data_IF_493919163122
#
_entry.id   IF_493919163122
#
_cell.length_a   1.000
_cell.length_b   1.000
_cell.length_c   1.000
_cell.angle_alpha   90.00
_cell.angle_beta   90.00
_cell.angle_gamma   90.00
#
_symmetry.space_group_name_H-M   'P 1'
#
loop_
_entity.id
_entity.type
_entity.pdbx_description
1 polymer ?
#
# COMPACT_ATOMS: atom_id res chain seq x y z
N UNK A 1 -39.73 -28.67 20.30
CA UNK A 1 -39.00 -27.56 20.28
C UNK A 1 -39.66 -26.46 20.80
N UNK A 2 -38.75 -26.47 22.36
CA UNK A 2 -39.59 -25.60 23.28
C UNK A 2 -38.54 -24.42 22.73
N UNK A 3 -39.59 -23.07 22.80
CA UNK A 3 -38.92 -21.68 22.77
C UNK A 3 -38.42 -21.07 24.36
N UNK A 4 -36.89 -20.71 23.45
CA UNK A 4 -35.68 -20.22 24.01
C UNK A 4 -36.53 -18.85 25.29
N UNK A 5 -36.58 -19.24 26.80
CA UNK A 5 -37.25 -17.99 28.02
C UNK A 5 -36.07 -17.62 28.22
N UNK A 6 -35.07 -16.84 27.50
CA UNK A 6 -34.03 -15.73 27.95
C UNK A 6 -34.45 -14.79 26.57
N UNK A 7 -35.08 -13.50 26.61
CA UNK A 7 -34.70 -12.49 25.77
C UNK A 7 -33.05 -12.28 25.24
N UNK A 8 -33.06 -12.02 23.86
CA UNK A 8 -31.56 -12.08 23.98
C UNK A 8 -30.85 -10.78 24.07
N UNK A 9 -29.44 -10.83 24.83
CA UNK A 9 -29.37 -9.72 25.83
C UNK A 9 -29.30 -8.45 25.07
N UNK A 10 -29.86 -6.92 25.96
CA UNK A 10 -30.22 -6.08 25.31
C UNK A 10 -28.42 -5.32 24.90
N UNK A 11 -28.45 -5.23 23.78
CA UNK A 11 -27.18 -4.47 23.05
C UNK A 11 -26.79 -3.35 23.86
N UNK A 12 -25.65 -2.78 24.51
CA UNK A 12 -25.23 -1.59 25.09
C UNK A 12 -25.87 -0.71 24.29
N UNK A 13 -26.73 0.44 24.65
CA UNK A 13 -27.33 2.33 24.21
C UNK A 13 -25.93 2.40 23.22
N UNK A 14 -25.76 2.85 22.27
CA UNK A 14 -24.37 3.61 21.94
C UNK A 14 -23.91 5.20 21.87
N UNK A 15 -23.31 4.94 22.18
CA UNK A 15 -23.09 6.27 23.03
C UNK A 15 -21.99 7.41 21.95
N UNK A 16 -22.70 8.23 21.57
CA UNK A 16 -22.01 9.64 20.64
C UNK A 16 -21.24 9.82 21.40
N UNK A 17 -19.85 10.23 20.41
CA UNK A 17 -19.00 10.74 20.24
C UNK A 17 -19.11 12.27 20.49
N UNK A 18 -17.86 13.00 21.32
CA UNK A 18 -17.76 14.35 21.50
C UNK A 18 -18.72 15.32 20.24
N UNK A 19 -17.77 15.29 19.28
CA UNK A 19 -17.97 15.28 17.39
C UNK A 19 -19.49 15.46 16.58
N UNK A 20 -19.71 14.38 17.32
CA UNK A 20 -21.42 13.63 16.90
C UNK A 20 -22.15 13.94 17.65
N UNK A 21 -22.24 14.47 18.64
CA UNK A 21 -22.96 15.17 19.51
C UNK A 21 -23.14 16.80 19.27
N UNK A 22 -22.06 17.38 18.73
CA UNK A 22 -21.87 18.77 18.83
C UNK A 22 -22.43 18.75 17.06
N UNK A 23 -22.21 18.09 15.71
CA UNK A 23 -22.88 17.37 14.81
C UNK A 23 -24.37 17.41 14.79
N UNK A 24 -24.84 17.10 15.66
CA UNK A 24 -26.28 16.78 15.99
C UNK A 24 -26.98 18.11 16.79
N UNK A 25 -26.30 18.70 17.37
CA UNK A 25 -26.51 19.89 18.46
C UNK A 25 -26.75 21.09 17.43
N UNK A 26 -25.70 21.19 16.69
CA UNK A 26 -25.48 22.13 15.44
C UNK A 26 -26.69 22.02 14.39
N UNK A 27 -27.04 20.68 14.34
CA UNK A 27 -28.61 20.22 12.79
C UNK A 27 -29.90 20.97 14.26
N UNK A 28 -29.80 20.72 15.12
CA UNK A 28 -31.37 21.22 15.97
C UNK A 28 -31.05 22.06 16.27
N UNK A 29 -29.91 23.34 16.89
CA UNK A 29 -30.09 24.72 16.97
C UNK A 29 -30.55 25.29 14.92
N UNK A 30 -29.93 24.43 14.49
CA UNK A 30 -30.48 25.48 12.68
C UNK A 30 -31.78 25.06 12.75
N UNK A 31 -32.60 23.66 12.84
CA UNK A 31 -33.99 23.21 12.77
C UNK A 31 -34.45 24.01 13.70
N UNK A 32 -34.47 25.11 15.16
CA UNK A 32 -35.15 26.02 15.67
C UNK A 32 -34.79 27.05 15.51
N UNK A 33 -33.74 27.38 14.67
CA UNK A 33 -33.89 29.05 14.06
C UNK A 33 -34.31 29.61 13.21
N UNK A 34 -33.69 28.30 11.90
CA UNK A 34 -33.93 28.51 10.40
C UNK A 34 -35.38 28.02 9.69
N UNK A 35 -36.21 28.40 8.74
CA UNK A 35 -36.41 27.37 8.26
C UNK A 35 -36.43 26.92 6.65
N UNK A 36 -34.93 26.73 6.43
CA UNK A 36 -34.41 26.07 5.59
C UNK A 36 -33.75 24.59 5.64
N UNK A 37 -33.19 23.95 4.94
CA UNK A 37 -32.49 22.43 5.71
C UNK A 37 -31.19 22.32 5.97
N UNK A 38 -30.81 21.92 6.82
CA UNK A 38 -29.78 21.65 7.18
C UNK A 38 -28.67 21.10 6.07
N UNK A 39 -27.95 21.00 6.11
CA UNK A 39 -26.21 20.43 5.41
C UNK A 39 -25.38 19.94 6.03
N UNK A 40 -24.90 18.10 6.81
CA UNK A 40 -24.02 17.73 7.29
C UNK A 40 -22.98 17.33 7.04
N UNK A 41 -21.90 17.68 7.50
CA UNK A 41 -20.95 16.91 6.73
C UNK A 41 -19.48 16.63 8.02
N UNK A 42 -19.26 15.28 7.85
CA UNK A 42 -18.77 14.37 9.00
C UNK A 42 -17.45 13.85 8.12
N UNK A 43 -16.49 14.12 7.99
CA UNK A 43 -14.83 13.51 8.15
C UNK A 43 -14.81 12.02 8.81
N UNK A 44 -14.25 11.63 8.65
CA UNK A 44 -14.10 10.28 9.53
C UNK A 44 -12.90 9.20 9.14
N UNK A 45 -11.97 9.77 8.47
CA UNK A 45 -10.56 8.91 8.77
C UNK A 45 -10.10 9.55 10.33
N UNK A 46 -9.58 8.48 10.82
CA UNK A 46 -8.31 9.25 12.05
C UNK A 46 -7.41 8.51 12.07
N UNK A 47 -6.05 9.06 11.41
CA UNK A 47 -4.82 8.47 11.44
C UNK A 47 -3.67 9.13 12.79
N UNK A 48 -2.82 8.86 13.55
CA UNK A 48 -1.89 9.14 14.30
C UNK A 48 -0.96 10.03 12.77
N UNK A 49 0.01 10.93 13.45
CA UNK A 49 0.92 11.91 12.99
C UNK A 49 1.90 10.99 12.48
N UNK A 50 2.37 11.38 11.34
CA UNK A 50 3.32 10.31 10.13
C UNK A 50 2.74 9.64 9.72
N UNK A 51 1.56 8.81 9.68
CA UNK A 51 0.94 8.25 8.83
C UNK A 51 0.72 8.12 7.57
N UNK A 52 1.75 7.15 6.50
CA UNK A 52 2.01 7.46 5.18
C UNK A 52 0.55 7.08 4.53
N UNK A 53 0.33 7.93 3.61
CA UNK A 53 -0.47 8.03 2.36
C UNK A 53 0.19 7.80 1.09
N UNK A 54 -1.05 7.01 0.33
CA UNK A 54 -0.25 7.15 -1.19
C UNK A 54 -1.10 7.65 -1.96
N UNK A 55 -0.57 9.12 -2.33
CA UNK A 55 -0.98 10.12 -3.36
C UNK A 55 -1.21 9.34 -4.89
N UNK A 56 -2.13 9.63 -5.89
CA UNK A 56 -2.46 9.55 -6.94
C UNK A 56 -1.56 9.27 -8.13
N UNK A 57 -0.84 10.18 -7.76
CA UNK A 57 0.65 10.64 -8.23
C UNK A 57 2.20 9.24 -8.23
N UNK A 58 1.75 8.12 -6.93
CA UNK A 58 2.55 7.46 -6.73
C UNK A 58 3.44 7.76 -5.32
N UNK A 59 3.81 9.45 -5.25
CA UNK A 59 4.33 9.80 -4.11
C UNK A 59 3.79 9.28 -2.46
N UNK A 60 4.45 9.66 -1.11
CA UNK A 60 3.76 9.29 -0.31
C UNK A 60 3.80 9.99 0.35
N UNK A 61 2.74 10.88 0.96
CA UNK A 61 2.94 12.15 1.86
C UNK A 61 2.08 11.97 3.08
N UNK A 62 2.78 11.86 4.60
CA UNK A 62 2.23 11.81 5.67
C UNK A 62 1.03 12.21 5.53
N UNK A 63 -0.18 12.01 6.48
CA UNK A 63 -1.40 12.17 7.01
C UNK A 63 -1.35 13.71 7.10
N UNK A 64 -0.91 14.55 8.10
CA UNK A 64 -0.63 16.18 8.60
C UNK A 64 -0.41 16.85 7.44
N UNK A 65 0.47 16.63 6.08
CA UNK A 65 0.65 17.03 5.17
C UNK A 65 -0.78 16.94 3.73
N UNK A 66 -1.25 16.21 4.41
CA UNK A 66 -2.36 16.12 2.80
C UNK A 66 -3.16 17.27 3.14
N UNK A 67 -3.57 17.98 2.00
CA UNK A 67 -4.56 19.20 1.84
C UNK A 67 -5.36 19.20 1.01
N UNK A 68 -6.60 19.53 1.05
CA UNK A 68 -7.80 20.03 0.44
C UNK A 68 -7.64 19.52 -1.15
N UNK A 69 -8.57 18.69 -1.79
CA UNK A 69 -8.03 18.96 -3.44
C UNK A 69 -6.82 18.12 -3.94
N UNK A 70 -6.27 17.73 -3.01
CA UNK A 70 -5.24 16.16 -2.82
C UNK A 70 -5.69 14.94 -3.98
N UNK A 71 -5.20 14.57 -4.38
CA UNK A 71 -5.84 12.84 -5.15
C UNK A 71 -4.91 12.09 -4.40
N UNK A 72 -5.79 11.13 -4.03
CA UNK A 72 -5.19 9.88 -3.20
C UNK A 72 -5.32 8.81 -4.19
N UNK A 73 -4.84 7.68 -3.81
CA UNK A 73 -4.71 6.60 -4.53
C UNK A 73 -6.21 5.49 -4.13
N UNK A 74 -7.03 5.04 -4.77
CA UNK A 74 -8.20 4.56 -4.31
C UNK A 74 -7.66 2.72 -4.23
N UNK A 75 -8.05 2.25 -3.33
CA UNK A 75 -7.51 0.11 -4.01
C UNK A 75 -8.48 -0.30 -5.15
N UNK A 76 -9.14 0.82 -6.19
CA UNK A 76 -9.05 0.35 -7.52
C UNK A 76 -8.07 1.04 -9.09
N UNK A 77 -7.39 1.44 -7.86
CA UNK A 77 -6.41 2.63 -8.90
C UNK A 77 -6.78 3.88 -9.52
N UNK A 78 -7.97 4.24 -8.85
CA UNK A 78 -8.98 5.23 -9.42
C UNK A 78 -8.48 6.55 -8.54
N UNK A 79 -8.23 7.99 -8.63
CA UNK A 79 -8.19 8.96 -7.59
C UNK A 79 -9.04 9.03 -6.63
N UNK A 80 -9.18 9.67 -5.63
CA UNK A 80 -9.72 9.91 -4.57
C UNK A 80 -9.47 11.28 -4.16
N UNK A 81 -10.38 12.31 -4.08
CA UNK A 81 -10.27 13.37 -3.76
C UNK A 81 -10.08 14.19 -2.91
N UNK A 82 -9.82 14.46 -1.72
CA UNK A 82 -9.43 14.77 -0.58
C UNK A 82 -10.60 16.42 -0.59
N UNK A 83 -11.79 16.42 0.34
CA UNK A 83 -12.81 17.08 0.24
C UNK A 83 -12.68 17.89 2.01
N UNK A 84 -12.38 17.43 2.43
CA UNK A 84 -11.99 17.92 3.86
C UNK A 84 -11.14 17.19 4.58
N UNK A 85 -10.42 17.82 5.82
CA UNK A 85 -9.47 17.67 6.59
C UNK A 85 -10.10 17.87 8.04
N UNK A 86 -9.71 17.10 9.20
CA UNK A 86 -9.96 16.70 10.47
C UNK A 86 -8.70 16.69 11.72
N UNK A 87 -8.84 17.44 12.57
CA UNK A 87 -7.51 16.50 14.22
C UNK A 87 -8.60 16.91 14.92
N UNK A 88 -7.78 16.02 15.79
CA UNK A 88 -8.85 16.09 16.95
C UNK A 88 -8.50 14.88 18.34
N UNK A 89 -8.39 15.17 19.05
CA UNK A 89 -7.86 13.78 20.33
C UNK A 89 -9.24 12.80 20.47
N UNK A 90 -8.67 11.68 20.73
CA UNK A 90 -9.38 10.16 21.21
C UNK A 90 -8.87 9.65 21.31
N UNK A 91 -9.13 8.26 21.92
CA UNK A 91 -8.23 6.82 22.09
C UNK A 91 -7.81 6.23 21.06
N UNK A 92 -6.55 5.99 20.95
CA UNK A 92 -5.51 5.70 19.84
C UNK A 92 -5.39 4.33 20.13
N UNK A 93 -5.25 3.57 19.13
CA UNK A 93 -5.09 1.85 18.91
C UNK A 93 -4.08 1.69 18.19
N UNK A 94 -3.14 0.73 18.46
CA UNK A 94 -1.81 0.48 17.47
C UNK A 94 -2.59 -1.18 16.55
N UNK A 95 -2.48 -1.07 15.46
CA UNK A 95 -2.78 -2.07 14.55
C UNK A 95 -1.42 -2.26 14.17
N UNK A 96 -1.63 -3.82 14.61
CA UNK A 96 0.28 -4.51 14.55
C UNK A 96 -0.33 -5.95 13.53
N UNK A 97 0.51 -5.61 12.22
CA UNK A 97 0.26 -6.76 11.41
C UNK A 97 1.31 -7.61 12.05
N UNK A 98 0.95 -8.87 11.67
CA UNK A 98 1.82 -10.15 11.85
C UNK A 98 2.78 -9.91 10.34
N UNK A 99 2.78 -9.07 9.56
CA UNK A 99 3.66 -8.76 8.23
C UNK A 99 3.38 -7.58 7.64
N UNK A 100 4.32 -6.67 7.77
CA UNK A 100 4.01 -5.16 7.53
C UNK A 100 4.66 -4.21 8.74
N UNK A 101 4.13 -2.85 8.35
CA UNK A 101 4.50 -2.04 9.22
C UNK A 101 2.77 -1.77 10.28
N UNK A 102 3.03 -1.74 11.49
CA UNK A 102 2.23 -1.05 12.70
C UNK A 102 1.63 0.22 12.01
N UNK A 103 0.52 0.76 12.14
CA UNK A 103 -0.40 1.89 12.07
C UNK A 103 -1.51 2.12 13.14
N UNK A 104 -1.28 3.40 13.46
CA UNK A 104 -1.89 3.37 15.35
C UNK A 104 -3.42 4.87 14.44
N UNK A 105 -4.52 4.45 14.78
CA UNK A 105 -5.78 5.02 14.26
C UNK A 105 -6.77 4.76 15.46
N UNK A 106 -7.79 6.15 15.86
CA UNK A 106 -8.38 6.51 16.83
C UNK A 106 -9.36 4.88 16.51
N UNK A 107 -10.31 4.61 17.96
CA UNK A 107 -11.06 4.06 18.19
C UNK A 107 -12.38 3.88 17.00
N UNK A 108 -12.44 4.71 16.29
CA UNK A 108 -13.61 4.82 15.91
C UNK A 108 -13.41 4.79 14.05
N UNK A 109 -12.01 4.49 13.69
CA UNK A 109 -11.18 3.92 12.38
C UNK A 109 -12.19 2.81 12.20
N UNK A 110 -12.27 2.89 10.95
CA UNK A 110 -13.21 1.66 9.65
C UNK A 110 -12.19 0.72 9.38
N UNK A 111 -12.25 -0.21 9.81
CA UNK A 111 -11.00 -1.42 9.84
C UNK A 111 -11.76 -2.00 8.18
N UNK A 112 -11.48 -1.78 7.44
CA UNK A 112 -12.01 -2.64 5.69
C UNK A 112 -11.00 -3.97 5.29
N UNK A 113 -11.53 -4.90 6.74
CA UNK A 113 -10.89 -6.16 6.62
C UNK A 113 -11.79 -7.26 5.38
N UNK A 114 -10.79 -8.04 5.31
CA UNK A 114 -11.11 -9.67 4.32
C UNK A 114 -11.52 -10.37 5.14
N UNK A 115 -12.67 -11.18 4.46
CA UNK A 115 -12.84 -12.56 5.19
C UNK A 115 -11.89 -13.63 4.74
N UNK A 116 -11.69 -14.58 5.33
CA UNK A 116 -10.79 -15.49 5.20
C UNK A 116 -12.06 -17.00 5.58
N UNK A 117 -11.82 -17.96 4.63
CA UNK A 117 -12.82 -19.30 4.70
C UNK A 117 -12.64 -19.82 6.14
N UNK A 118 -13.50 -20.17 6.87
CA UNK A 118 -13.38 -20.99 8.04
C UNK A 118 -12.75 -22.80 7.54
N UNK A 119 -12.48 -23.24 6.62
CA UNK A 119 -11.77 -24.31 6.12
C UNK A 119 -13.20 -25.39 6.62
N UNK A 120 -14.09 -25.30 7.30
CA UNK A 120 -15.31 -26.52 6.93
C UNK A 120 -15.76 -26.82 5.73
N UNK A 121 -16.27 -27.79 6.03
CA UNK A 121 -17.18 -28.74 4.98
C UNK A 121 -18.56 -28.61 4.50
N UNK A 122 -19.09 -27.18 5.60
CA UNK A 122 -19.83 -27.40 5.75
C UNK A 122 -20.69 -25.84 5.08
N UNK A 123 -21.63 -25.62 4.41
CA UNK A 123 -22.14 -24.47 4.25
C UNK A 123 -22.08 -23.24 4.65
N UNK A 124 -20.78 -22.03 4.72
CA UNK A 124 -20.85 -20.87 5.77
C UNK A 124 -21.70 -19.99 4.89
N UNK A 125 -22.41 -19.11 5.92
CA UNK A 125 -23.10 -17.94 5.02
C UNK A 125 -22.38 -17.01 4.26
N UNK A 126 -20.93 -16.82 4.61
CA UNK A 126 -19.72 -15.97 4.06
C UNK A 126 -18.86 -16.83 3.58
N UNK A 127 -18.42 -15.74 2.01
CA UNK A 127 -17.22 -16.59 1.34
C UNK A 127 -15.93 -16.16 1.67
N UNK A 128 -14.71 -17.08 0.87
CA UNK A 128 -13.48 -16.25 1.69
C UNK A 128 -13.42 -15.21 0.06
N UNK A 129 -12.87 -14.10 0.98
CA UNK A 129 -12.82 -12.77 -0.28
C UNK A 129 -13.74 -11.83 0.18
N UNK A 130 -15.19 -12.32 0.85
CA UNK A 130 -15.81 -11.10 0.95
C UNK A 130 -15.33 -9.46 2.46
N UNK A 131 -15.47 -8.42 2.38
CA UNK A 131 -14.96 -7.33 2.55
C UNK A 131 -16.01 -7.05 3.98
N UNK A 132 -15.35 -6.91 4.98
CA UNK A 132 -16.16 -6.55 6.39
C UNK A 132 -15.64 -5.46 6.74
N UNK A 133 -16.44 -4.19 6.50
CA UNK A 133 -15.86 -2.84 7.53
C UNK A 133 -16.60 -2.81 8.91
N UNK A 134 -15.49 -2.86 9.84
CA UNK A 134 -15.77 -2.93 10.80
C UNK A 134 -14.82 -1.77 11.56
N UNK A 135 -15.42 -0.89 12.88
CA UNK A 135 -15.02 0.16 13.68
C UNK A 135 -12.99 -0.48 14.71
N UNK A 136 -12.50 -0.18 14.98
CA UNK A 136 -11.53 -0.76 15.94
C UNK A 136 -12.49 -1.56 17.21
N UNK A 137 -13.28 0.03 17.65
CA UNK A 137 -13.95 0.09 19.16
C UNK A 137 -14.77 -1.74 18.97
N UNK A 138 -15.50 -1.07 17.63
CA UNK A 138 -16.47 -2.63 17.83
C UNK A 138 -15.83 -4.16 17.41
N UNK A 139 -14.37 -4.53 16.58
CA UNK A 139 -13.99 -5.24 16.02
C UNK A 139 -13.27 -5.58 17.70
N UNK A 140 -12.40 -4.92 18.79
CA UNK A 140 -12.40 -5.67 20.19
C UNK A 140 -13.20 -6.21 20.86
N UNK A 141 -14.95 -5.91 20.55
CA UNK A 141 -15.77 -6.39 21.16
C UNK A 141 -16.26 -8.04 20.60
N UNK A 142 -15.69 -8.08 19.42
CA UNK A 142 -15.65 -9.93 18.55
C UNK A 142 -14.66 -10.94 19.27
N UNK A 143 -15.47 -12.26 18.90
CA UNK A 143 -14.68 -12.91 20.05
C UNK A 143 -13.34 -13.71 18.89
N UNK A 144 -12.43 -14.09 19.62
CA UNK A 144 -11.00 -14.50 18.69
C UNK A 144 -10.92 -15.12 17.66
N UNK A 145 -12.14 -16.32 17.46
CA UNK A 145 -12.40 -16.64 16.42
C UNK A 145 -12.60 -15.90 15.48
N UNK A 146 -13.83 -15.33 15.46
CA UNK A 146 -14.10 -14.42 14.10
C UNK A 146 -13.01 -13.46 13.95
N UNK A 147 -12.27 -12.94 14.79
CA UNK A 147 -11.26 -11.64 14.91
C UNK A 147 -10.01 -12.41 13.77
N UNK A 148 -9.32 -13.71 13.98
CA UNK A 148 -9.18 -15.23 13.32
C UNK A 148 -8.90 -14.73 12.03
N UNK A 149 -10.19 -14.65 11.52
CA UNK A 149 -10.88 -15.06 10.12
C UNK A 149 -10.43 -13.36 9.40
N UNK A 150 -10.81 -12.48 10.14
CA UNK A 150 -10.93 -11.20 9.20
C UNK A 150 -9.27 -10.76 9.12
N UNK A 151 -8.60 -10.10 7.88
CA UNK A 151 -7.35 -9.94 7.47
C UNK A 151 -7.35 -8.59 7.26
N UNK A 152 -5.90 -7.77 7.34
CA UNK A 152 -5.87 -6.68 6.69
C UNK A 152 -5.70 -6.96 5.11
N UNK A 153 -6.18 -6.74 4.49
CA UNK A 153 -5.85 -6.07 3.09
C UNK A 153 -5.28 -5.52 2.29
N UNK A 154 -4.11 -5.68 1.60
CA UNK A 154 -3.33 -5.09 0.51
C UNK A 154 -3.75 -5.01 -0.48
N UNK A 155 -3.23 -4.45 -1.81
CA UNK A 155 -3.99 -4.30 -2.63
C UNK A 155 -2.55 -4.24 -4.17
N UNK A 156 -2.96 -4.22 -5.36
CA UNK A 156 -1.90 -3.89 -6.22
C UNK A 156 -2.49 -2.98 -6.66
N UNK A 157 -1.70 -2.21 -7.16
CA UNK A 157 -2.02 -0.47 -8.19
C UNK A 157 -1.45 -0.52 -9.66
N UNK A 158 -2.71 0.06 -10.07
CA UNK A 158 -2.50 0.44 -11.86
C UNK A 158 -1.84 2.21 -11.64
N UNK A 159 -0.71 2.49 -12.05
CA UNK A 159 -0.37 4.17 -11.90
C UNK A 159 -0.76 3.85 -13.69
N UNK A 160 -1.54 5.78 -14.38
CA UNK A 160 -1.49 6.02 -15.53
C UNK A 160 -0.14 5.82 -16.48
N UNK A 161 0.99 5.82 -15.83
CA UNK A 161 2.59 5.47 -16.26
C UNK A 161 2.58 7.01 -17.11
N UNK A 162 4.14 6.94 -17.54
CA UNK A 162 4.44 7.69 -18.40
C UNK A 162 4.85 6.89 -19.69
N UNK A 163 3.93 7.27 -21.02
CA UNK A 163 5.01 6.75 -22.48
C UNK A 163 6.10 7.23 -22.28
N UNK A 164 7.28 6.03 -23.02
CA UNK A 164 8.81 6.54 -23.88
C UNK A 164 9.63 6.88 -22.08
N UNK A 165 9.76 5.53 -21.55
CA UNK A 165 10.98 5.93 -20.38
C UNK A 165 11.94 6.01 -21.35
N UNK A 166 12.82 6.75 -20.81
CA UNK A 166 14.41 7.03 -21.28
C UNK A 166 15.07 5.47 -21.29
N UNK A 167 15.35 5.25 -20.54
CA UNK A 167 15.83 3.50 -20.39
C UNK A 167 14.79 2.32 -20.20
N UNK A 168 15.19 1.19 -20.82
CA UNK A 168 14.38 0.33 -20.89
C UNK A 168 14.14 -0.22 -19.73
N UNK A 169 12.96 -0.55 -19.01
CA UNK A 169 12.95 -1.17 -17.41
C UNK A 169 13.95 -2.02 -17.08
N UNK A 170 13.99 -3.00 -17.51
CA UNK A 170 14.74 -4.45 -17.65
C UNK A 170 16.42 -3.49 -17.53
N UNK A 171 16.68 -3.07 -18.60
CA UNK A 171 18.18 -2.29 -18.27
C UNK A 171 18.78 -1.45 -17.38
N UNK A 172 17.62 -0.68 -17.22
CA UNK A 172 17.93 -0.10 -15.73
C UNK A 172 18.14 -0.92 -14.54
N UNK A 173 17.41 -2.03 -14.38
CA UNK A 173 17.09 -3.14 -13.18
C UNK A 173 18.74 -3.64 -13.06
N UNK A 174 19.09 -4.29 -14.08
CA UNK A 174 20.42 -4.32 -14.43
C UNK A 174 21.59 -3.56 -13.98
N UNK A 175 21.50 -1.88 -14.69
CA UNK A 175 22.37 -0.83 -13.79
C UNK A 175 22.45 -0.69 -12.52
N UNK A 176 20.80 -0.48 -12.21
CA UNK A 176 20.84 -0.04 -10.58
C UNK A 176 21.44 -1.75 -9.35
N UNK A 177 21.66 -2.37 -9.99
CA UNK A 177 22.51 -4.01 -10.09
C UNK A 177 23.59 -3.71 -9.59
N UNK A 178 24.10 -4.64 -11.18
CA UNK A 178 25.74 -4.83 -11.72
C UNK A 178 26.38 -3.69 -12.20
N UNK A 179 25.55 -2.31 -12.49
CA UNK A 179 26.26 -1.52 -13.19
C UNK A 179 27.06 -0.77 -12.40
N UNK A 180 28.04 -0.60 -12.93
CA UNK A 180 29.28 0.58 -12.55
C UNK A 180 28.83 2.42 -13.40
N UNK A 181 27.84 3.14 -12.33
CA UNK A 181 27.67 4.70 -12.96
C UNK A 181 28.81 5.79 -12.64
N UNK A 182 29.99 5.12 -11.85
CA UNK A 182 30.41 6.59 -11.29
C UNK A 182 31.27 6.57 -12.64
N UNK A 183 32.01 5.85 -13.14
CA UNK A 183 33.35 5.89 -14.55
C UNK A 183 32.51 5.64 -16.19
N UNK A 184 33.06 6.73 -16.24
CA UNK A 184 33.06 6.83 -17.95
C UNK A 184 33.93 5.65 -18.98
N UNK A 185 33.49 4.96 -19.97
CA UNK A 185 32.27 4.47 -20.37
C UNK A 185 31.40 3.96 -19.14
N UNK A 186 29.92 3.93 -19.34
CA UNK A 186 29.32 2.98 -18.66
C UNK A 186 29.22 1.60 -18.62
N UNK A 187 29.02 0.27 -17.58
CA UNK A 187 29.36 -0.46 -17.58
C UNK A 187 28.45 -1.55 -17.04
N UNK A 188 28.03 -2.71 -17.50
CA UNK A 188 27.72 -3.66 -16.92
C UNK A 188 28.51 -4.65 -16.64
N UNK A 189 28.76 -5.42 -15.46
CA UNK A 189 29.73 -5.99 -14.85
C UNK A 189 29.17 -7.86 -14.82
N UNK A 190 28.91 -8.17 -15.12
CA UNK A 190 28.61 -9.80 -15.65
C UNK A 190 28.90 -10.97 -16.37
N UNK A 191 28.92 -12.07 -15.25
CA UNK A 191 29.21 -13.69 -15.72
C UNK A 191 28.41 -13.94 -16.73
N UNK A 192 26.78 -13.64 -16.80
CA UNK A 192 25.88 -14.06 -16.99
C UNK A 192 25.46 -14.02 -18.80
N UNK A 193 25.41 -14.99 -19.65
CA UNK A 193 25.38 -14.62 -21.06
C UNK A 193 24.15 -14.18 -21.40
N UNK A 194 22.89 -13.96 -21.24
CA UNK A 194 21.25 -13.83 -21.28
C UNK A 194 21.60 -12.01 -20.81
N UNK A 195 22.08 -11.67 -19.57
CA UNK A 195 22.32 -10.32 -19.59
C UNK A 195 23.05 -9.53 -20.32
N UNK A 196 24.53 -9.78 -19.98
CA UNK A 196 25.70 -9.64 -21.36
C UNK A 196 24.42 -9.22 -23.07
N UNK A 197 23.91 -10.32 -23.19
CA UNK A 197 22.93 -10.22 -25.08
C UNK A 197 22.01 -8.81 -24.77
N UNK A 198 21.55 -9.20 -23.39
CA UNK A 198 20.67 -7.88 -23.34
C UNK A 198 21.26 -6.18 -23.50
N UNK A 199 22.28 -6.32 -22.69
CA UNK A 199 23.11 -5.05 -22.98
C UNK A 199 23.67 -4.76 -24.28
N UNK A 200 24.61 -6.00 -24.82
CA UNK A 200 24.78 -5.95 -26.39
C UNK A 200 23.45 -5.33 -27.04
N UNK A 201 22.31 -5.59 -27.14
CA UNK A 201 21.27 -5.59 -28.20
C UNK A 201 20.64 -3.93 -27.65
N UNK A 202 20.54 -3.78 -26.19
CA UNK A 202 20.26 -2.63 -26.07
C UNK A 202 21.20 -0.94 -26.61
N UNK A 203 22.71 -1.40 -26.36
CA UNK A 203 23.89 -0.66 -27.02
C UNK A 203 23.78 -0.54 -28.28
N UNK A 204 23.85 -1.60 -29.05
CA UNK A 204 23.00 -1.62 -30.92
C UNK A 204 21.83 -0.88 -30.68
N UNK A 205 21.09 -0.61 -30.28
CA UNK A 205 19.40 0.39 -30.51
C UNK A 205 19.79 1.76 -30.18
N UNK A 206 20.76 2.23 -29.20
CA UNK A 206 21.50 3.22 -29.05
C UNK A 206 22.65 3.88 -30.32
N UNK A 207 22.82 2.98 -30.97
CA UNK A 207 23.83 3.08 -32.01
C UNK A 207 24.92 3.38 -31.18
N UNK A 208 25.66 2.47 -30.12
CA UNK A 208 26.60 2.56 -29.61
C UNK A 208 27.30 0.54 -30.16
N UNK A 209 28.50 0.97 -29.46
CA UNK A 209 29.02 -0.77 -29.36
C UNK A 209 29.49 -1.19 -28.13
N UNK A 210 29.70 -2.18 -28.21
CA UNK A 210 30.62 -2.85 -26.68
C UNK A 210 31.65 -3.12 -26.81
N UNK A 211 32.59 -2.79 -25.58
CA UNK A 211 33.85 -3.19 -25.72
C UNK A 211 33.99 -4.09 -24.32
N UNK A 212 34.82 -5.63 -23.89
CA UNK A 212 34.35 -6.02 -23.40
C UNK A 212 35.85 -5.77 -22.35
N UNK A 213 35.90 -5.91 -21.26
CA UNK A 213 37.36 -5.56 -20.30
C UNK A 213 37.20 -6.62 -19.06
N UNK A 214 38.73 -6.88 -18.81
CA UNK A 214 38.65 -7.53 -17.77
C UNK A 214 39.85 -8.87 -17.98
N UNK A 215 40.78 -9.46 -17.13
CA UNK A 215 41.26 -11.14 -17.20
C UNK A 215 40.19 -11.85 -17.28
N UNK A 216 40.82 -12.77 -18.26
CA UNK A 216 39.75 -14.22 -18.59
C UNK A 216 39.61 -14.70 -17.10
N UNK A 217 39.90 -14.53 -16.14
CA UNK A 217 40.29 -15.19 -15.02
C UNK A 217 39.46 -14.23 -13.99
N UNK A 218 38.72 -13.15 -13.96
CA UNK A 218 37.29 -12.64 -13.69
C UNK A 218 36.07 -12.40 -14.46
N UNK A 219 35.08 -12.11 -13.91
CA UNK A 219 33.93 -11.51 -14.73
C UNK A 219 33.45 -10.66 -15.07
N UNK A 220 33.70 -10.59 -17.05
CA UNK A 220 33.79 -9.58 -17.95
C UNK A 220 32.68 -8.16 -17.63
N UNK A 221 33.50 -7.36 -18.26
CA UNK A 221 32.47 -5.69 -17.79
C UNK A 221 32.60 -5.46 -19.02
N UNK A 222 31.44 -5.17 -19.45
CA UNK A 222 30.58 -4.78 -20.80
C UNK A 222 30.68 -4.10 -20.74
N UNK A 223 31.37 -2.69 -21.42
CA UNK A 223 31.41 -1.13 -21.55
C UNK A 223 30.64 -0.67 -22.88
N UNK A 224 29.66 0.50 -22.84
CA UNK A 224 29.26 0.99 -23.78
C UNK A 224 30.05 2.11 -24.32
N UNK A 225 30.46 1.73 -25.59
CA UNK A 225 31.33 2.90 -26.35
C UNK A 225 30.55 3.45 -27.33
N UNK A 226 31.24 4.72 -28.01
CA UNK A 226 30.51 5.47 -29.04
C UNK A 226 32.00 5.93 -29.86
N UNK A 227 31.90 6.14 -31.35
CA UNK A 227 32.33 6.14 -32.09
C UNK A 227 33.49 7.24 -31.74
N UNK A 228 32.74 7.99 -31.64
CA UNK A 228 33.45 9.42 -31.25
C UNK A 228 33.34 10.09 -29.67
N UNK A 229 33.36 9.36 -28.64
CA UNK A 229 33.40 9.62 -27.26
C UNK A 229 32.98 8.83 -26.07
N UNK A 230 33.34 9.04 -25.14
CA UNK A 230 32.52 8.44 -23.82
C UNK A 230 31.13 8.81 -23.60
N UNK A 231 30.75 10.07 -24.08
CA UNK A 231 29.15 10.47 -23.69
C UNK A 231 27.96 9.59 -24.85
N UNK A 232 26.90 9.62 -24.85
CA UNK A 232 25.83 8.57 -25.23
C UNK A 232 24.45 8.80 -24.65
N UNK A 233 23.42 8.59 -25.28
CA UNK A 233 22.27 8.53 -25.31
C UNK A 233 22.16 7.99 -23.70
N UNK A 234 22.38 6.81 -23.12
CA UNK A 234 22.30 6.34 -22.22
C UNK A 234 22.74 7.36 -21.11
N UNK A 235 23.77 7.76 -21.35
CA UNK A 235 24.93 8.31 -19.86
C UNK A 235 24.12 9.69 -19.76
N UNK A 236 23.40 10.76 -20.70
CA UNK A 236 22.55 11.72 -20.48
C UNK A 236 21.20 11.80 -20.12
N UNK A 237 20.71 10.24 -20.40
CA UNK A 237 19.67 9.83 -19.75
C UNK A 237 19.47 9.67 -18.26
N UNK A 238 21.14 9.36 -17.40
CA UNK A 238 21.37 8.62 -16.59
C UNK A 238 21.30 10.24 -15.57
N UNK A 239 22.04 10.78 -16.42
CA UNK A 239 22.16 12.47 -16.02
C UNK A 239 21.11 12.88 -15.66
N UNK A 240 20.48 12.66 -16.80
CA UNK A 240 19.35 13.86 -16.24
C UNK A 240 18.43 12.85 -15.38
N UNK A 241 18.38 11.81 -14.77
CA UNK A 241 17.42 11.31 -14.12
C UNK A 241 18.20 11.28 -12.31
N UNK A 242 19.45 12.10 -12.51
CA UNK A 242 20.24 11.83 -11.31
C UNK A 242 21.17 10.65 -11.00
N UNK A 243 21.23 9.68 -11.84
CA UNK A 243 21.68 8.49 -11.62
C UNK A 243 23.46 8.56 -11.89
N UNK A 244 23.65 9.11 -12.57
CA UNK A 244 25.10 9.49 -12.83
C UNK A 244 26.03 9.70 -12.14
N UNK A 245 26.91 9.24 -11.91
CA UNK A 245 27.91 9.37 -10.64
C UNK A 245 27.75 8.46 -9.04
N UNK A 246 26.29 8.04 -9.09
CA UNK A 246 25.93 7.47 -7.91
C UNK A 246 26.96 5.78 -7.52
N UNK A 247 26.74 6.16 -6.72
CA UNK A 247 27.77 4.33 -6.07
C UNK A 247 26.78 3.44 -5.29
N UNK A 248 27.65 2.09 -5.15
CA UNK A 248 26.72 1.28 -4.69
C UNK A 248 25.29 1.24 -3.36
N UNK A 249 25.85 2.37 -2.73
CA UNK A 249 25.44 3.20 -1.15
C UNK A 249 24.15 4.35 -1.56
N UNK A 250 24.13 4.86 -2.87
CA UNK A 250 23.63 5.77 -3.47
C UNK A 250 22.83 6.13 -4.54
N UNK A 251 22.33 4.30 -5.45
CA UNK A 251 21.52 4.57 -6.11
C UNK A 251 19.97 4.45 -5.55
N UNK A 252 19.12 4.95 -6.63
CA UNK A 252 17.52 5.25 -6.08
C UNK A 252 16.89 4.45 -7.65
N UNK A 253 16.12 4.38 -7.67
CA UNK A 253 15.05 4.14 -8.73
C UNK A 253 14.43 5.71 -8.80
N UNK A 254 14.15 5.90 -10.49
CA UNK A 254 13.61 7.26 -10.87
C UNK A 254 12.43 6.87 -10.54
N UNK A 255 11.55 7.81 -10.09
CA UNK A 255 10.14 8.13 -9.86
C UNK A 255 9.20 7.61 -10.47
N UNK A 256 9.46 8.58 -12.07
CA UNK A 256 8.79 7.72 -13.46
C UNK A 256 8.86 6.14 -13.89
N UNK A 257 9.99 5.47 -12.86
CA UNK A 257 9.70 4.15 -13.25
C UNK A 257 8.56 3.47 -12.09
N UNK A 258 8.63 3.78 -11.03
CA UNK A 258 8.12 3.50 -9.82
C UNK A 258 6.69 3.82 -9.93
N UNK A 259 6.10 4.39 -10.97
CA UNK A 259 4.99 4.52 -11.24
C UNK A 259 4.88 4.49 -12.79
N UNK A 260 5.37 3.81 -13.23
CA UNK A 260 5.33 3.61 -14.64
C UNK A 260 3.84 2.20 -14.92
N UNK A 261 4.00 1.72 -16.06
CA UNK A 261 2.57 0.61 -16.36
C UNK A 261 3.38 -0.26 -15.69
N UNK A 262 2.25 -1.14 -15.26
CA UNK A 262 2.30 -2.39 -14.38
C UNK A 262 3.91 -3.44 -15.00
N UNK A 263 3.93 -3.40 -16.75
CA UNK A 263 4.61 -3.81 -17.53
C UNK A 263 6.06 -3.86 -17.06
N UNK A 264 6.14 -1.83 -17.40
CA UNK A 264 7.30 -1.83 -17.18
C UNK A 264 8.03 -2.17 -15.99
N UNK A 265 6.83 -1.51 -14.34
CA UNK A 265 7.40 -1.96 -13.37
C UNK A 265 8.11 -3.40 -13.29
N UNK A 266 7.15 -4.66 -13.65
CA UNK A 266 7.95 -6.07 -13.73
C UNK A 266 9.16 -5.81 -14.19
N UNK A 267 8.95 -5.62 -15.77
CA UNK A 267 10.35 -5.49 -16.53
C UNK A 267 11.67 -4.99 -15.23
N UNK A 268 11.79 -3.93 -14.83
CA UNK A 268 12.68 -3.63 -13.98
C UNK A 268 12.37 -4.33 -12.63
N UNK A 269 11.74 -5.02 -12.38
CA UNK A 269 11.59 -5.99 -11.44
C UNK A 269 12.67 -7.09 -11.91
N UNK A 270 12.79 -7.86 -12.81
CA UNK A 270 12.98 -8.82 -13.47
C UNK A 270 14.40 -8.59 -13.77
N UNK A 271 14.68 -6.97 -13.87
CA UNK A 271 16.15 -6.62 -13.98
C UNK A 271 17.01 -6.55 -13.11
N UNK A 272 16.36 -6.07 -11.54
CA UNK A 272 17.16 -5.89 -10.50
C UNK A 272 17.26 -7.23 -9.91
N UNK A 273 16.34 -8.31 -9.83
CA UNK A 273 16.08 -9.84 -9.95
C UNK A 273 17.18 -10.59 -10.18
N UNK A 274 17.71 -10.09 -11.38
CA UNK A 274 18.35 -11.17 -12.40
C UNK A 274 19.77 -10.80 -12.06
N UNK A 275 20.41 -9.45 -11.64
CA UNK A 275 21.60 -8.94 -11.07
C UNK A 275 21.57 -9.01 -9.80
N UNK A 276 21.08 -8.39 -8.85
CA UNK A 276 21.70 -9.02 -7.24
C UNK A 276 19.75 -9.67 -6.43
N UNK A 277 19.51 -10.35 -7.42
CA UNK A 277 18.54 -11.16 -7.02
C UNK A 277 18.63 -12.65 -6.36
N UNK A 278 18.38 -13.06 -5.33
CA UNK A 278 18.84 -14.49 -4.44
C UNK A 278 17.54 -15.21 -4.53
N UNK A 279 17.34 -16.65 -5.11
CA UNK A 279 16.21 -17.27 -4.72
C UNK A 279 16.39 -18.11 -3.56
N UNK A 280 15.44 -17.88 -2.26
CA UNK A 280 15.05 -18.82 -1.69
C UNK A 280 13.65 -19.82 -1.58
N UNK A 281 13.51 -20.58 -0.30
CA UNK A 281 13.00 -21.22 -0.63
C UNK A 281 11.28 -21.06 -0.52
N UNK A 282 11.05 -19.69 -0.66
CA UNK A 282 9.26 -19.97 -0.74
C UNK A 282 9.13 -18.29 -1.53
N UNK A 283 10.32 -17.68 -2.21
CA UNK A 283 10.46 -16.63 -2.93
C UNK A 283 11.88 -15.99 -3.31
N UNK A 284 12.41 -14.77 -2.87
CA UNK A 284 13.46 -14.01 -3.25
C UNK A 284 13.96 -13.56 -2.40
N UNK A 285 15.16 -13.25 -2.48
CA UNK A 285 15.96 -11.61 -1.54
C UNK A 285 16.62 -11.02 -2.20
N UNK A 286 16.48 -9.67 -2.51
CA UNK A 286 17.09 -8.43 -3.31
C UNK A 286 18.16 -7.90 -2.13
N UNK A 287 19.34 -8.08 -2.40
CA UNK A 287 20.55 -6.66 -1.29
C UNK A 287 21.07 -6.12 -1.51
N UNK A 288 21.06 -4.82 -1.22
CA UNK A 288 21.86 -3.27 -2.02
C UNK A 288 22.05 -2.94 -0.46
N UNK A 289 23.55 -1.97 -0.44
CA UNK A 289 23.48 -0.69 0.38
C UNK A 289 23.44 0.61 0.41
N UNK A 290 22.75 0.69 -0.91
CA UNK A 290 21.45 1.73 -0.45
C UNK A 290 20.17 1.43 0.19
N UNK A 291 20.06 2.31 1.36
CA UNK A 291 18.71 2.41 1.96
C UNK A 291 17.75 3.13 1.31
N UNK A 292 17.78 4.46 0.17
CA UNK A 292 16.86 4.62 -1.04
C UNK A 292 16.40 3.49 -1.82
N UNK A 293 17.27 2.61 -2.32
CA UNK A 293 16.97 1.96 -3.44
C UNK A 293 16.42 0.66 -2.76
N UNK A 294 16.32 0.17 -1.35
CA UNK A 294 15.80 -0.69 -0.76
C UNK A 294 14.32 -0.50 -0.35
N UNK A 295 14.23 1.10 -0.01
CA UNK A 295 12.71 1.28 -0.35
C UNK A 295 12.13 1.38 -1.34
N UNK A 296 12.90 1.97 -2.21
CA UNK A 296 12.38 2.15 -3.80
C UNK A 296 11.45 0.37 -3.62
N UNK A 297 12.57 -0.57 -3.70
CA UNK A 297 12.18 -1.67 -4.70
C UNK A 297 11.11 -2.25 -3.57
N UNK A 298 11.05 -2.11 -2.19
CA UNK A 298 9.72 -2.21 -1.31
C UNK A 298 8.78 -1.82 -1.91
N UNK A 299 8.81 -0.18 -2.19
CA UNK A 299 7.67 0.08 -2.89
C UNK A 299 7.13 -0.21 -4.49
N UNK A 300 8.27 -0.91 -5.57
CA UNK A 300 7.88 -1.47 -6.43
C UNK A 300 7.38 -3.04 -7.03
N UNK A 301 7.72 -3.35 -5.70
CA UNK A 301 7.30 -4.55 -5.00
C UNK A 301 5.90 -4.84 -5.07
N UNK A 302 5.52 -3.78 -3.85
CA UNK A 302 4.15 -3.86 -2.86
C UNK A 302 3.22 -3.13 -3.85
N UNK A 303 3.35 -2.25 -5.05
CA UNK A 303 2.66 -1.84 -6.08
C UNK A 303 2.16 -3.07 -7.16
N UNK A 304 3.30 -3.74 -7.27
CA UNK A 304 2.73 -5.08 -8.15
C UNK A 304 1.60 -6.07 -7.87
N UNK A 305 1.76 -6.11 -6.52
CA UNK A 305 0.86 -7.10 -5.82
C UNK A 305 1.55 -8.38 -4.89
N UNK A 306 3.05 -8.09 -5.09
CA UNK A 306 4.22 -8.97 -4.04
C UNK A 306 4.14 -8.43 -2.58
N UNK A 307 4.32 -9.16 -1.56
CA UNK A 307 4.78 -8.60 -0.79
C UNK A 307 6.61 -8.62 -0.27
N UNK A 308 7.07 -7.47 0.51
CA UNK A 308 8.36 -7.01 0.35
C UNK A 308 8.40 -6.64 2.25
N UNK A 309 9.93 -7.06 2.46
CA UNK A 309 9.83 -6.62 3.69
C UNK A 309 11.27 -6.38 3.57
N UNK A 310 12.20 -4.97 4.43
CA UNK A 310 12.98 -4.89 4.07
C UNK A 310 13.81 -5.03 5.50
N UNK A 311 14.85 -5.36 6.26
CA UNK A 311 15.73 -5.40 7.27
C UNK A 311 17.03 -5.60 6.91
N UNK A 312 18.01 -4.84 8.32
CA UNK A 312 19.23 -4.39 8.03
C UNK A 312 20.07 -5.56 8.43
N UNK A 313 20.93 -5.98 7.61
CA UNK A 313 21.87 -7.11 7.75
C UNK A 313 23.36 -7.02 7.88
N UNK A 314 23.98 -7.34 8.43
CA UNK A 314 25.47 -7.22 8.44
C UNK A 314 26.12 -8.32 7.78
N UNK A 315 26.76 -8.35 6.90
CA UNK A 315 27.34 -9.43 6.17
C UNK A 315 28.96 -8.84 6.02
N UNK A 316 29.86 -9.61 6.41
CA UNK A 316 31.24 -10.12 5.85
C UNK A 316 31.62 -11.33 5.53
N UNK A 317 32.98 -10.94 4.77
CA UNK A 317 33.66 -11.43 3.87
C UNK A 317 34.92 -12.48 4.73
N UNK A 318 35.38 -13.22 4.00
CA UNK A 318 36.43 -13.81 4.43
C UNK A 318 37.96 -13.27 4.80
N UNK A 319 37.78 -12.10 4.18
CA UNK A 319 39.14 -11.41 4.25
C UNK A 319 38.92 -10.57 5.21
N UNK A 320 37.91 -10.25 5.86
CA UNK A 320 37.84 -9.73 7.24
C UNK A 320 37.04 -8.26 7.06
N UNK A 321 36.62 -7.55 5.64
CA UNK A 321 35.95 -7.09 5.28
C UNK A 321 34.30 -7.18 5.46
N UNK A 322 33.35 -5.97 6.11
CA UNK A 322 32.35 -6.14 6.17
C UNK A 322 31.41 -4.92 6.31
N UNK A 323 30.40 -5.08 6.09
CA UNK A 323 29.45 -3.98 6.16
C UNK A 323 27.60 -4.27 6.38
N UNK A 324 27.10 -2.84 6.66
CA UNK A 324 25.71 -3.32 6.44
C UNK A 324 24.98 -3.14 5.24
N UNK A 325 23.78 -4.03 5.12
CA UNK A 325 23.08 -4.37 3.29
C UNK A 325 21.78 -4.22 4.04
N UNK A 326 20.68 -3.85 3.21
CA UNK A 326 19.36 -3.85 3.26
C UNK A 326 19.20 -4.97 2.56
N UNK A 327 18.27 -6.10 3.06
CA UNK A 327 17.95 -7.22 2.74
C UNK A 327 16.39 -6.87 2.38
N UNK A 328 15.73 -6.87 1.18
CA UNK A 328 14.71 -7.32 0.70
C UNK A 328 14.05 -8.42 0.53
N UNK A 329 13.23 -8.76 1.53
CA UNK A 329 12.79 -10.17 1.15
C UNK A 329 11.39 -10.13 1.09
N UNK A 330 11.61 -10.97 -0.52
CA UNK A 330 10.10 -10.76 -1.26
C UNK A 330 9.27 -11.78 -1.55
N UNK A 331 8.21 -11.99 -1.60
CA UNK A 331 7.38 -13.47 -1.60
C UNK A 331 5.51 -13.17 -2.62
N UNK A 332 5.52 -13.92 -3.13
CA UNK A 332 4.35 -13.70 -3.92
C UNK A 332 4.48 -14.79 -5.32
N UNK A 333 3.59 -14.33 -6.36
CA UNK A 333 3.55 -15.30 -7.74
C UNK A 333 4.29 -14.63 -8.08
N UNK A 334 5.48 -15.05 -8.57
CA UNK A 334 6.35 -14.71 -9.80
C UNK A 334 6.23 -14.63 -11.36
N UNK A 335 5.00 -15.36 -11.30
CA UNK A 335 4.80 -16.11 -12.85
C UNK A 335 4.88 -14.95 -13.87
N UNK A 336 4.10 -13.57 -13.50
CA UNK A 336 4.07 -12.32 -14.65
C UNK A 336 5.80 -11.53 -14.78
N UNK A 337 6.74 -12.07 -13.33
CA UNK A 337 7.96 -11.28 -13.79
C UNK A 337 9.28 -11.86 -14.52
N UNK A 338 8.94 -11.20 -15.59
CA UNK A 338 9.80 -11.45 -16.74
C UNK A 338 11.86 -11.75 -16.94
N UNK A 339 11.84 -12.62 -15.62
CA UNK A 339 13.26 -12.34 -14.95
C UNK A 339 14.19 -12.90 -16.61
N UNK A 340 15.19 -13.21 -16.89
CA UNK A 340 15.92 -13.55 -18.11
C UNK A 340 16.51 -14.88 -17.20
N UNK A 341 17.29 -14.80 -16.05
CA UNK A 341 17.60 -16.25 -15.55
C UNK A 341 16.99 -16.79 -14.73
N UNK A 342 16.86 -18.22 -15.80
CA UNK A 342 15.71 -18.67 -14.22
C UNK A 342 16.02 -19.19 -13.37
N UNK A 343 17.55 -19.47 -13.00
CA UNK A 343 18.54 -19.50 -11.54
C UNK A 343 17.39 -18.37 -10.69
N UNK A 344 17.39 -17.45 -10.93
CA UNK A 344 17.01 -15.77 -10.55
C UNK A 344 15.43 -16.03 -9.89
N UNK A 345 14.27 -16.30 -11.19
CA UNK A 345 13.59 -16.70 -11.05
C UNK A 345 12.59 -17.75 -9.72
N UNK A 346 12.25 -17.22 -8.63
CA UNK A 346 11.11 -18.19 -7.61
C UNK A 346 11.17 -19.37 -8.20
N UNK A 347 10.48 -20.67 -8.09
CA UNK A 347 9.78 -21.51 -8.48
C UNK A 347 8.05 -21.57 -7.83
N UNK A 348 7.40 -21.92 -8.62
CA UNK A 348 5.47 -22.16 -7.81
C UNK A 348 5.34 -21.90 -6.83
N UNK A 349 4.48 -21.17 -5.98
CA UNK A 349 4.10 -21.07 -4.90
C UNK A 349 3.35 -22.05 -3.98
N UNK A 350 3.68 -22.99 -3.72
CA UNK A 350 2.58 -24.14 -2.94
C UNK A 350 1.96 -23.72 -1.93
N UNK A 351 2.66 -22.59 -1.16
CA UNK A 351 1.56 -21.59 -0.47
C UNK A 351 -0.09 -21.39 -0.58
N UNK A 352 -0.73 -21.98 -0.17
CA UNK A 352 -1.95 -20.96 -0.40
C UNK A 352 -2.94 -20.17 0.53
N UNK A 353 -1.68 -19.18 1.06
CA UNK A 353 -2.16 -18.21 1.66
C UNK A 353 -1.96 -17.21 0.64
N UNK A 354 -2.86 -16.12 1.02
CA UNK A 354 -2.65 -14.64 -0.17
C UNK A 354 -1.62 -13.63 0.24
N UNK A 355 -0.66 -13.35 -0.44
CA UNK A 355 0.69 -12.68 0.40
C UNK A 355 -0.28 -11.36 0.60
N UNK A 356 -0.96 -11.03 0.11
CA UNK A 356 -1.47 -9.85 0.23
C UNK A 356 -2.49 -9.26 1.66
N UNK A 357 -2.97 -10.85 2.57
CA UNK A 357 -3.79 -11.02 3.94
C UNK A 357 -3.01 -11.12 4.69
N UNK A 358 -2.96 -10.25 5.79
CA UNK A 358 -2.07 -10.41 6.82
C UNK A 358 -3.05 -10.45 8.18
N UNK A 359 -2.85 -11.73 9.19
CA UNK A 359 -3.46 -11.45 10.53
C UNK A 359 -2.92 -9.84 11.41
N UNK A 360 -3.35 -9.70 12.44
CA UNK A 360 -3.10 -8.11 12.92
C UNK A 360 -3.48 -8.74 14.44
N UNK A 361 -2.99 -8.06 15.53
CA UNK A 361 -3.26 -7.32 16.68
C UNK A 361 -3.75 -6.27 16.92
N UNK A 362 -4.72 -5.32 18.14
CA UNK A 362 -4.89 -4.35 18.35
C UNK A 362 -4.45 -3.95 19.55
N UNK A 363 -3.90 -3.20 20.03
CA UNK A 363 -3.48 -2.91 20.91
C UNK A 363 -4.01 -1.28 21.35
N UNK A 364 -4.15 -0.88 22.66
CA UNK A 364 -4.28 0.33 23.01
C UNK A 364 -3.14 0.85 23.52
N UNK A 365 -2.93 2.64 22.82
CA UNK A 365 -2.22 3.61 22.88
C UNK A 365 -2.36 4.85 24.35
N UNK A 366 -3.84 4.70 24.47
CA UNK A 366 -4.16 6.03 25.09
C UNK A 366 -4.36 7.35 24.16
N UNK A 367 -4.59 8.33 25.11
CA UNK A 367 -5.07 9.14 23.93
C UNK A 367 -4.09 10.00 23.48
N UNK A 368 -4.31 10.59 22.27
CA UNK A 368 -3.42 11.02 20.76
C UNK A 368 -4.33 12.05 19.98
N UNK A 369 -3.36 12.97 19.12
CA UNK A 369 -3.78 13.48 18.11
C UNK A 369 -4.10 12.49 17.16
N UNK A 370 -5.03 12.55 16.54
CA UNK A 370 -5.70 11.91 15.35
C UNK A 370 -5.60 13.05 13.90
N UNK A 371 -5.56 12.92 12.65
CA UNK A 371 -5.59 13.18 11.25
C UNK A 371 -6.49 12.70 10.66
N UNK A 372 -7.22 13.47 9.83
CA UNK A 372 -8.90 12.37 9.45
C UNK A 372 -8.96 13.65 7.93
N UNK A 373 -9.50 12.65 7.03
CA UNK A 373 -9.42 13.04 5.46
C UNK A 373 -11.31 12.33 5.32
N UNK A 374 -11.82 13.45 4.53
CA UNK A 374 -12.68 13.44 3.85
C UNK A 374 -12.59 12.99 2.24
N UNK A 375 -12.76 12.24 2.10
CA UNK A 375 -13.06 11.74 0.11
C UNK A 375 -14.19 11.70 -0.16
N UNK A 376 -14.20 11.88 -1.87
CA UNK A 376 -15.18 11.61 -2.63
C UNK A 376 -14.97 9.98 -2.86
N UNK A 377 -16.39 9.80 -3.73
CA UNK A 377 -16.43 8.52 -4.64
C UNK A 377 -16.67 7.30 -3.30
N UNK A 378 -15.65 5.74 -2.84
CA UNK A 378 -16.54 5.02 -1.90
C UNK A 378 -15.85 5.28 -0.90
N UNK A 379 -15.13 6.16 -0.14
CA UNK A 379 -14.38 6.87 0.58
C UNK A 379 -13.12 6.30 1.01
N UNK A 380 -12.65 4.88 0.37
CA UNK A 380 -11.54 3.83 0.31
C UNK A 380 -10.38 4.19 -0.54
N UNK A 381 -9.26 4.21 0.17
CA UNK A 381 -8.32 4.66 0.03
C UNK A 381 -6.98 3.51 0.46
N UNK A 382 -5.73 4.01 -0.30
CA UNK A 382 -4.29 3.11 -0.30
C UNK A 382 -3.50 3.79 1.12
N UNK A 383 -2.68 3.28 1.96
CA UNK A 383 -1.80 3.75 2.86
C UNK A 383 -0.06 3.79 1.84
N UNK A 384 0.81 4.38 2.27
CA UNK A 384 2.16 3.88 1.70
C UNK A 384 2.42 2.75 2.12
N UNK A 385 1.73 1.66 2.82
CA UNK A 385 2.07 0.17 2.61
C UNK A 385 1.19 -0.41 1.83
N UNK A 386 0.27 0.20 1.27
CA UNK A 386 -0.54 -0.72 0.30
C UNK A 386 -1.83 -1.26 1.08
N UNK A 387 -1.77 -1.19 1.86
CA UNK A 387 -2.90 -1.14 3.09
C UNK A 387 -4.33 -0.64 2.71
N UNK A 388 -5.39 -1.40 2.80
CA UNK A 388 -6.59 -0.63 2.11
C UNK A 388 -7.93 0.33 3.82
N UNK A 389 -7.83 1.46 3.67
CA UNK A 389 -8.59 1.98 4.80
C UNK A 389 -9.55 2.82 4.48
N UNK A 390 -10.49 2.93 5.01
CA UNK A 390 -12.23 3.30 4.88
C UNK A 390 -12.24 4.39 5.65
N UNK A 391 -12.92 5.57 5.12
CA UNK A 391 -13.33 6.50 6.02
C UNK A 391 -14.93 6.50 5.92
N UNK A 392 -15.65 6.44 7.49
CA UNK A 392 -16.88 6.16 7.66
C UNK A 392 -17.12 6.64 9.19
N UNK A 393 -18.63 7.30 9.50
CA UNK A 393 -18.87 7.68 10.73
C UNK A 393 -19.48 8.47 10.53
N UNK A 394 -20.44 9.46 9.61
CA UNK A 394 -21.52 9.80 9.15
C UNK A 394 -22.93 9.27 9.78
N UNK A 395 -22.90 8.21 9.96
CA UNK A 395 -24.39 7.32 9.53
C UNK A 395 -24.90 7.58 11.70
N UNK A 396 -23.87 7.19 12.06
CA UNK A 396 -24.34 7.08 13.97
C UNK A 396 -24.95 8.62 14.01
N UNK A 397 -24.80 10.09 13.75
CA UNK A 397 -25.29 11.52 13.80
C UNK A 397 -26.46 11.08 12.95
N UNK A 398 -26.83 10.73 11.53
CA UNK A 398 -28.03 10.23 11.02
C UNK A 398 -28.90 9.64 11.69
N UNK A 399 -28.32 8.29 12.10
CA UNK A 399 -29.59 7.57 13.10
C UNK A 399 -29.81 8.05 14.78
N UNK A 400 -29.12 9.22 15.14
CA UNK A 400 -29.46 9.88 16.24
C UNK A 400 -30.69 10.82 15.87
N UNK A 401 -30.52 11.58 15.07
CA UNK A 401 -31.85 12.50 14.39
C UNK A 401 -33.07 12.16 14.20
N UNK A 402 -32.76 10.35 13.33
CA UNK A 402 -33.87 10.13 12.96
C UNK A 402 -34.54 8.99 14.14
N UNK A 403 -33.92 8.84 15.14
CA UNK A 403 -34.56 8.36 16.32
C UNK A 403 -35.12 9.69 17.23
N UNK A 404 -34.61 10.67 17.49
CA UNK A 404 -35.30 11.69 18.11
C UNK A 404 -36.31 12.57 16.96
N UNK A 405 -36.54 12.13 16.26
CA UNK A 405 -37.75 12.42 15.15
C UNK A 405 -38.51 11.88 15.56
N UNK A 406 -38.44 10.17 15.73
CA UNK A 406 -40.02 9.58 15.71
C UNK A 406 -40.09 9.37 17.13
N UNK A 407 -39.07 9.43 18.19
CA UNK A 407 -39.15 9.17 19.53
C UNK A 407 -40.05 10.44 19.93
N UNK A 408 -39.14 11.52 19.69
CA UNK A 408 -39.17 12.67 20.96
C UNK A 408 -40.28 13.77 20.09
N UNK A 409 -40.20 13.92 18.45
CA UNK A 409 -41.18 14.88 17.89
C UNK A 409 -42.36 14.08 17.08
N UNK A 410 -42.41 12.85 17.40
CA UNK A 410 -43.66 12.25 16.86
C UNK A 410 -43.50 12.29 15.26
N UNK A 411 -42.31 12.12 14.68
CA UNK A 411 -42.09 13.11 12.93
C UNK A 411 -42.12 11.36 12.14
N UNK A 412 -42.19 11.33 10.80
CA UNK A 412 -41.81 10.50 10.26
C UNK A 412 -41.01 10.45 9.18
N UNK A 413 -39.59 9.45 9.22
CA UNK A 413 -38.27 10.07 8.44
C UNK A 413 -38.13 9.16 7.68
N UNK A 414 -37.78 9.60 6.35
CA UNK A 414 -37.38 8.85 5.02
C UNK A 414 -36.09 9.06 4.70
N UNK A 415 -35.22 7.64 4.67
CA UNK A 415 -33.63 8.17 4.69
C UNK A 415 -33.89 7.78 2.83
N UNK A 416 -33.45 8.75 2.30
CA UNK A 416 -33.11 7.96 1.09
C UNK A 416 -30.96 8.11 0.63
N UNK A 417 -30.89 7.15 0.12
CA UNK A 417 -29.85 6.86 -0.89
C UNK A 417 -29.75 6.07 -2.01
N UNK A 418 -28.24 6.56 -2.75
CA UNK A 418 -28.66 5.82 -4.01
C UNK A 418 -27.76 4.62 -4.12
N UNK A 419 -27.49 3.81 -3.54
CA UNK A 419 -26.90 2.52 -3.11
C UNK A 419 -27.46 1.75 -2.54
N UNK A 420 -27.95 0.14 -2.40
CA UNK A 420 -28.33 -0.60 -1.23
C UNK A 420 -27.99 -0.59 -0.03
N UNK A 421 -26.45 -0.76 -0.28
CA UNK A 421 -25.62 -0.79 1.00
C UNK A 421 -25.31 0.29 2.14
N UNK A 422 -25.60 1.68 1.44
CA UNK A 422 -25.92 2.65 2.49
C UNK A 422 -27.25 2.23 3.23
N UNK A 423 -27.79 1.97 2.92
CA UNK A 423 -29.50 2.08 3.17
C UNK A 423 -29.20 0.73 4.14
N UNK A 424 -28.67 -0.29 4.00
CA UNK A 424 -28.40 -1.55 4.87
C UNK A 424 -27.60 -0.98 6.00
N UNK A 425 -26.22 -0.30 6.18
CA UNK A 425 -25.43 0.48 6.91
C UNK A 425 -26.74 1.65 7.66
N UNK A 426 -27.28 2.16 7.19
CA UNK A 426 -28.54 3.26 7.77
C UNK A 426 -29.28 2.20 8.76
N UNK A 427 -29.88 0.90 8.44
CA UNK A 427 -31.02 -0.08 9.48
C UNK A 427 -30.42 -0.41 10.44
N UNK A 428 -28.93 -1.33 10.25
CA UNK A 428 -28.43 -1.55 11.19
C UNK A 428 -27.82 -0.64 12.26
N UNK A 429 -27.31 0.33 11.97
CA UNK A 429 -26.64 1.66 13.08
C UNK A 429 -28.48 2.17 13.82
N UNK A 430 -29.71 2.10 13.08
CA UNK A 430 -30.86 2.64 13.30
C UNK A 430 -31.90 1.42 14.73
N UNK A 431 -31.53 0.10 13.87
CA UNK A 431 -31.55 -1.07 14.80
C UNK A 431 -30.64 -1.48 16.26
N UNK A 432 -29.68 -0.42 15.82
CA UNK A 432 -28.31 -0.77 17.34
C UNK A 432 -29.14 0.84 18.40
N UNK A 433 -29.69 1.70 17.88
CA UNK A 433 -29.65 2.52 18.57
C UNK A 433 -31.39 2.78 19.08
N UNK A 434 -32.14 1.82 18.68
CA UNK A 434 -33.74 1.46 18.98
C UNK A 434 -33.60 0.57 20.41
#
# INVERSE_FOLDING_TARGET
MTPSLFPPPEAPAMTLRPYQAEAIEAVYDHLRRRDDNPCVVLPTACHAKGHPILMYDGTVKPVEDVTVGDLLMGPDSRPRRVMALRQGWDDMYRVVPARGEAFTVNAGHVLSLVCTNEGKRDACARHGGEIDNITVADYLKKPKYWRHLRKLRRVAVEFPGRPNLPIPPYILGLLLGDGCLTDLPIALTTADEQTAEAWIEYAGSINCGVTVHGPPDRCPSYRIVKENGRHNVLTEALAAQGLLGTGSGTKFVPHMYLVASRQDRLALLAGLMDSDGCRNKSGCDYMTKSQELAADVVFLVRSLGLAAQCTQKYCSCQTGAGGWFYRVSIWGDFDDVPCRLPRRQPGPRKQKKCVLRTGFKVEPVGQGQYYGLLLDGDHLYVDGHFVVHHNSGKTPVMASICRDAVTQWNGRVLVLAHVKELLEQAVDKLNAMA
#
